data_IF_313392886806
#
_entry.id   IF_313392886806
#
_cell.length_a   1.000
_cell.length_b   1.000
_cell.length_c   1.000
_cell.angle_alpha   90.00
_cell.angle_beta   90.00
_cell.angle_gamma   90.00
#
_symmetry.space_group_name_H-M   'P 1'
#
loop_
_entity.id
_entity.type
_entity.pdbx_description
1 polymer ?
#
# COMPACT_ATOMS: atom_id res chain seq x y z
N UNK A 1 -66.19 -42.50 -0.52
CA UNK A 1 -64.73 -42.27 -1.17
C UNK A 1 -64.34 -41.15 -1.42
N UNK A 2 -64.23 -40.00 -1.57
CA UNK A 2 -63.88 -38.88 -2.25
C UNK A 2 -62.51 -38.22 -2.00
N UNK A 3 -61.86 -38.88 -2.90
CA UNK A 3 -60.10 -38.28 -3.20
C UNK A 3 -60.14 -37.07 -3.45
N UNK A 4 -59.55 -36.06 -2.31
CA UNK A 4 -58.91 -35.10 -2.91
C UNK A 4 -57.56 -35.41 -3.21
N UNK A 5 -57.05 -34.13 -4.58
CA UNK A 5 -56.13 -34.12 -5.50
C UNK A 5 -55.41 -32.53 -4.58
N UNK A 6 -54.20 -32.89 -4.30
CA UNK A 6 -53.51 -31.97 -3.89
C UNK A 6 -52.64 -30.98 -4.87
N UNK A 7 -52.93 -29.81 -5.75
CA UNK A 7 -51.78 -29.14 -6.08
C UNK A 7 -50.52 -28.77 -5.70
N UNK A 8 -49.36 -29.05 -5.36
CA UNK A 8 -48.40 -28.00 -5.09
C UNK A 8 -48.13 -27.18 -5.89
N UNK A 9 -48.39 -25.86 -6.17
CA UNK A 9 -47.47 -24.55 -6.90
C UNK A 9 -46.23 -24.88 -5.96
N UNK A 10 -45.46 -24.71 -6.87
CA UNK A 10 -43.88 -24.87 -7.02
C UNK A 10 -42.99 -23.40 -7.41
N UNK A 11 -43.53 -22.73 -7.14
CA UNK A 11 -43.05 -21.17 -6.78
C UNK A 11 -41.50 -20.85 -7.21
N UNK A 12 -41.11 -20.70 -8.21
CA UNK A 12 -39.23 -21.03 -8.61
C UNK A 12 -39.20 -19.66 -8.25
N UNK A 13 -38.47 -19.07 -6.90
CA UNK A 13 -37.90 -17.63 -6.88
C UNK A 13 -36.83 -17.96 -7.96
N UNK A 14 -36.97 -16.79 -9.13
CA UNK A 14 -35.79 -16.17 -10.47
C UNK A 14 -34.71 -15.63 -9.27
N UNK A 15 -33.57 -16.05 -8.80
CA UNK A 15 -32.65 -15.20 -7.94
C UNK A 15 -31.31 -14.68 -9.72
N UNK A 16 -32.42 -13.14 -9.59
CA UNK A 16 -32.02 -12.19 -10.71
C UNK A 16 -29.87 -11.89 -9.58
N UNK A 17 -29.47 -12.23 -10.81
CA UNK A 17 -27.83 -11.74 -10.52
C UNK A 17 -27.84 -10.93 -9.94
N UNK A 18 -27.32 -10.38 -8.72
CA UNK A 18 -26.65 -9.60 -7.45
C UNK A 18 -25.86 -8.41 -8.72
N UNK A 19 -26.15 -7.29 -8.65
CA UNK A 19 -25.46 -6.20 -9.55
C UNK A 19 -24.20 -5.96 -8.74
N UNK A 20 -22.99 -5.96 -9.35
CA UNK A 20 -22.54 -4.82 -8.18
C UNK A 20 -22.66 -3.58 -8.64
N UNK A 21 -22.24 -2.89 -7.46
CA UNK A 21 -22.72 -1.38 -7.98
C UNK A 21 -21.12 -0.48 -8.49
N UNK A 22 -21.90 0.25 -9.33
CA UNK A 22 -20.59 1.10 -10.15
C UNK A 22 -20.07 2.21 -8.68
N UNK A 23 -18.55 2.26 -8.68
CA UNK A 23 -18.46 2.98 -7.57
C UNK A 23 -18.24 4.80 -7.85
N UNK A 24 -18.30 5.16 -9.08
CA UNK A 24 -18.52 6.36 -9.64
C UNK A 24 -20.02 7.07 -9.12
N UNK A 25 -20.96 6.20 -9.15
CA UNK A 25 -22.33 6.43 -8.48
C UNK A 25 -22.78 5.78 -7.49
N UNK A 26 -22.01 5.57 -6.51
CA UNK A 26 -22.48 5.23 -4.88
C UNK A 26 -22.60 6.95 -4.62
N UNK A 27 -23.73 7.24 -3.95
CA UNK A 27 -23.97 8.43 -3.12
C UNK A 27 -23.31 8.33 -1.67
N UNK A 28 -22.13 8.69 -1.81
CA UNK A 28 -20.79 8.94 -0.79
C UNK A 28 -21.70 10.34 0.45
N UNK A 29 -22.70 10.90 0.18
CA UNK A 29 -23.11 11.52 1.14
C UNK A 29 -24.27 11.04 1.83
N UNK A 30 -24.39 9.60 2.10
CA UNK A 30 -25.54 8.80 2.62
C UNK A 30 -24.99 7.55 3.62
N UNK A 31 -23.25 7.71 3.45
CA UNK A 31 -22.50 6.98 3.92
C UNK A 31 -21.31 7.79 5.03
N UNK A 32 -21.33 7.12 6.63
CA UNK A 32 -20.71 7.94 7.30
C UNK A 32 -19.65 7.95 7.61
N UNK A 33 -18.70 9.13 7.33
CA UNK A 33 -17.73 9.42 7.29
C UNK A 33 -17.38 9.42 8.59
N UNK A 34 -15.73 8.87 8.85
CA UNK A 34 -15.19 8.31 9.77
C UNK A 34 -13.43 8.97 9.56
N UNK A 35 -13.70 10.05 10.49
CA UNK A 35 -12.52 11.08 10.49
C UNK A 35 -10.93 10.36 11.16
N UNK A 36 -10.10 10.47 10.87
CA UNK A 36 -8.40 9.58 10.96
C UNK A 36 -7.49 10.80 11.05
N UNK A 37 -7.19 11.03 12.05
CA UNK A 37 -5.69 11.88 12.14
C UNK A 37 -4.50 10.75 11.93
N UNK A 38 -3.98 10.80 11.06
CA UNK A 38 -2.64 10.06 10.83
C UNK A 38 -1.57 10.51 11.43
N UNK A 39 -0.49 10.08 11.67
CA UNK A 39 0.63 10.62 12.32
C UNK A 39 2.38 9.69 11.93
N UNK A 40 2.97 11.01 11.67
CA UNK A 40 4.53 10.49 11.02
C UNK A 40 5.00 9.95 12.22
N UNK A 41 4.98 8.33 12.17
CA UNK A 41 5.80 7.31 13.38
C UNK A 41 7.39 7.58 13.32
N UNK A 42 8.25 8.18 12.45
CA UNK A 42 9.39 8.13 12.19
C UNK A 42 10.17 6.39 12.25
N UNK A 43 11.29 6.47 13.36
CA UNK A 43 11.62 4.63 13.46
C UNK A 43 11.10 4.06 14.70
N UNK A 44 9.92 4.74 15.13
CA UNK A 44 9.34 3.80 16.01
C UNK A 44 8.91 2.18 16.16
N UNK A 45 10.18 1.74 16.25
CA UNK A 45 9.85 0.20 15.98
C UNK A 45 9.10 -0.80 16.90
N UNK A 46 8.70 -2.09 17.00
CA UNK A 46 8.36 -2.99 17.39
C UNK A 46 9.28 -3.39 18.55
N UNK A 47 10.67 -3.39 18.98
CA UNK A 47 12.13 -3.12 19.41
C UNK A 47 11.61 -2.54 20.23
N UNK A 48 11.70 -0.84 20.14
CA UNK A 48 11.55 0.40 20.47
C UNK A 48 10.42 0.37 21.57
N UNK A 49 9.27 -0.08 21.01
CA UNK A 49 7.75 0.41 21.54
C UNK A 49 7.87 -0.78 22.80
N UNK A 50 8.61 -1.92 22.58
CA UNK A 50 9.15 -2.77 23.69
C UNK A 50 10.07 -2.99 24.75
N UNK A 51 11.00 -1.69 24.74
CA UNK A 51 12.44 -1.20 25.20
C UNK A 51 11.99 -0.40 26.41
N UNK A 52 12.63 -0.30 27.58
CA UNK A 52 13.00 0.37 28.65
C UNK A 52 12.75 2.04 28.56
N UNK A 53 13.37 2.53 26.81
CA UNK A 53 13.19 3.55 26.11
C UNK A 53 11.54 4.15 26.39
N UNK A 54 10.63 2.99 26.46
CA UNK A 54 9.37 3.65 25.80
C UNK A 54 8.38 3.55 27.09
N UNK A 55 8.25 4.61 27.81
CA UNK A 55 7.73 4.51 28.63
C UNK A 55 6.21 3.98 28.75
N UNK A 56 5.78 3.10 28.18
CA UNK A 56 4.61 2.40 27.96
C UNK A 56 5.04 0.71 27.61
N UNK A 57 6.24 0.27 27.63
CA UNK A 57 6.84 -0.96 27.12
C UNK A 57 5.99 -1.92 28.25
N UNK A 58 5.66 -2.07 29.44
CA UNK A 58 5.03 -3.21 30.37
C UNK A 58 3.90 -3.19 29.76
N UNK A 59 3.49 -2.38 29.21
CA UNK A 59 1.66 -3.07 28.60
C UNK A 59 2.11 -3.23 27.38
N UNK A 60 2.61 -2.07 26.53
CA UNK A 60 2.79 -3.05 25.23
C UNK A 60 3.31 -5.00 25.11
N UNK A 61 4.61 -5.06 25.73
CA UNK A 61 5.05 -6.37 25.87
C UNK A 61 3.77 -7.40 26.94
N UNK A 62 3.03 -7.43 27.34
CA UNK A 62 1.59 -8.02 27.69
C UNK A 62 0.59 -7.70 27.26
N UNK A 63 0.35 -7.42 25.56
CA UNK A 63 -0.29 -7.45 24.92
C UNK A 63 -1.03 -6.16 24.45
N UNK A 64 -1.05 -5.07 25.68
CA UNK A 64 -1.54 -3.62 25.57
C UNK A 64 -1.93 -3.16 24.15
N UNK A 65 -3.07 -2.31 24.19
CA UNK A 65 -3.18 -1.68 22.98
C UNK A 65 -2.43 0.16 23.62
N UNK A 66 -2.00 0.31 22.44
CA UNK A 66 -1.34 2.02 21.93
C UNK A 66 -2.08 2.65 22.30
N UNK A 67 -3.24 2.56 22.02
CA UNK A 67 -4.41 3.60 22.36
C UNK A 67 -4.53 4.14 23.59
N UNK A 68 -4.29 2.38 24.73
CA UNK A 68 -4.59 2.99 25.80
C UNK A 68 -3.99 3.94 26.41
N UNK A 69 -2.19 4.55 26.06
CA UNK A 69 -1.60 5.49 25.89
C UNK A 69 -1.88 6.80 25.34
N UNK A 70 -1.95 6.51 24.43
CA UNK A 70 -1.72 7.30 22.97
C UNK A 70 -3.22 7.70 22.08
N UNK A 71 -4.84 7.94 22.88
CA UNK A 71 -5.92 7.66 22.66
C UNK A 71 -5.49 9.74 22.29
N UNK A 72 -5.99 10.08 21.21
CA UNK A 72 -5.99 11.76 20.61
C UNK A 72 -4.72 12.23 20.68
N UNK A 73 -3.34 11.53 20.74
CA UNK A 73 -2.16 12.23 21.02
C UNK A 73 -1.19 12.17 19.83
N UNK A 74 -2.42 11.92 18.24
CA UNK A 74 -1.51 11.46 17.14
C UNK A 74 -0.55 13.11 16.66
N UNK A 75 -1.15 13.89 16.77
CA UNK A 75 -0.46 15.21 16.44
C UNK A 75 0.46 15.80 17.20
N UNK A 76 0.48 15.56 18.48
CA UNK A 76 1.24 15.68 19.51
C UNK A 76 2.72 15.12 19.03
N UNK A 77 2.11 13.68 19.03
CA UNK A 77 3.61 12.65 18.71
C UNK A 77 3.94 12.79 17.68
N UNK A 78 3.26 13.14 16.35
CA UNK A 78 3.60 13.87 15.00
C UNK A 78 4.52 15.00 15.13
N UNK A 79 3.72 15.95 15.62
CA UNK A 79 4.57 17.50 15.42
C UNK A 79 6.36 17.03 16.28
N UNK A 80 6.08 16.36 17.15
CA UNK A 80 6.95 16.04 18.13
C UNK A 80 7.96 14.99 17.16
N UNK A 81 7.58 14.16 16.66
CA UNK A 81 9.14 13.17 15.98
C UNK A 81 9.47 13.76 14.23
N UNK A 82 8.43 14.58 13.77
CA UNK A 82 9.14 15.30 12.51
C UNK A 82 10.26 16.40 13.23
N UNK A 83 10.41 17.07 13.95
CA UNK A 83 11.89 17.85 14.63
C UNK A 83 13.27 17.09 14.38
N UNK A 84 12.74 15.64 14.45
CA UNK A 84 14.24 14.68 14.51
C UNK A 84 14.11 14.42 15.90
N UNK A 85 15.65 13.93 16.31
CA UNK A 85 15.84 13.07 17.49
C UNK A 85 16.50 11.60 17.33
N UNK A 86 16.65 11.36 18.41
CA UNK A 86 17.18 9.48 18.76
C UNK A 86 15.82 8.51 17.56
N UNK A 87 14.31 8.90 17.78
CA UNK A 87 13.92 8.11 16.76
C UNK A 87 13.77 8.57 15.67
N UNK A 88 14.59 10.15 14.64
CA UNK A 88 14.56 10.25 13.37
C UNK A 88 15.87 10.85 13.47
N UNK A 89 16.91 9.76 13.08
CA UNK A 89 17.99 10.38 13.45
C UNK A 89 18.54 11.66 11.48
N UNK A 90 17.61 11.24 10.88
CA UNK A 90 17.22 11.36 9.24
C UNK A 90 16.29 12.27 9.02
N UNK A 91 16.11 13.37 9.66
CA UNK A 91 14.56 13.85 9.41
C UNK A 91 14.27 14.30 8.13
N UNK A 92 12.88 14.19 7.66
CA UNK A 92 12.79 14.81 6.35
C UNK A 92 12.35 16.49 6.14
N UNK A 93 12.63 17.22 5.49
CA UNK A 93 12.59 18.65 5.62
C UNK A 93 11.63 18.58 5.89
N UNK A 94 10.97 19.63 5.91
CA UNK A 94 9.54 20.52 6.05
C UNK A 94 8.65 19.38 5.56
N UNK A 95 8.42 17.81 6.88
CA UNK A 95 7.70 17.02 6.87
C UNK A 95 6.29 17.11 7.40
N UNK A 96 4.89 16.84 6.89
CA UNK A 96 4.04 17.51 8.14
C UNK A 96 3.62 16.01 9.33
N UNK A 97 3.62 16.61 10.27
CA UNK A 97 3.42 15.66 11.00
C UNK A 97 2.59 14.65 11.63
N UNK A 98 1.25 15.41 10.71
CA UNK A 98 -0.17 14.41 10.54
C UNK A 98 -0.39 14.59 9.59
N UNK A 99 -1.39 13.71 9.22
CA UNK A 99 -2.44 13.94 8.07
C UNK A 99 -4.08 13.63 8.32
N UNK A 100 -4.73 14.58 7.88
CA UNK A 100 -6.23 14.21 8.01
C UNK A 100 -7.08 12.96 7.03
N UNK A 101 -7.15 11.92 6.80
CA UNK A 101 -8.07 10.89 6.64
C UNK A 101 -8.79 10.69 6.88
N UNK A 102 -10.01 10.81 5.71
CA UNK A 102 -11.54 10.81 5.64
C UNK A 102 -11.57 9.26 5.58
N UNK A 103 -12.68 8.71 5.93
CA UNK A 103 -12.86 6.96 5.54
C UNK A 103 -14.14 6.87 5.29
N UNK A 104 -14.55 6.70 4.86
CA UNK A 104 -15.97 5.71 4.71
C UNK A 104 -16.16 4.28 4.07
N UNK A 105 -16.90 3.39 4.25
CA UNK A 105 -17.16 2.41 3.60
C UNK A 105 -18.25 1.80 3.31
N UNK A 106 -18.86 0.88 2.20
CA UNK A 106 -19.55 0.49 1.56
C UNK A 106 -19.42 -0.52 1.21
N UNK A 107 -20.29 -1.94 0.87
CA UNK A 107 -20.55 -3.01 0.39
C UNK A 107 -21.73 -3.27 -0.29
N UNK A 108 -21.67 -3.72 -0.79
CA UNK A 108 -23.12 -4.98 -1.86
C UNK A 108 -22.56 -6.70 -1.54
N UNK A 109 -23.57 -7.35 -2.48
CA UNK A 109 -23.39 -8.61 -2.50
C UNK A 109 -21.96 -9.65 -3.19
N UNK A 110 -21.47 -8.64 -3.84
CA UNK A 110 -20.32 -8.60 -4.85
C UNK A 110 -18.79 -8.16 -4.26
N UNK A 111 -19.04 -6.61 -3.49
CA UNK A 111 -17.35 -6.12 -3.10
C UNK A 111 -17.78 -5.05 -2.04
N UNK A 112 -16.73 -5.10 -1.45
CA UNK A 112 -16.52 -4.08 -0.67
C UNK A 112 -15.56 -2.79 -0.95
N UNK A 113 -16.50 -1.35 -1.13
CA UNK A 113 -15.73 -0.30 -1.52
C UNK A 113 -15.60 0.75 -0.18
N UNK A 114 -14.39 1.23 -0.33
CA UNK A 114 -13.25 1.62 0.91
C UNK A 114 -13.31 3.45 -0.23
N UNK A 115 -13.72 4.30 0.31
CA UNK A 115 -13.51 5.80 -0.08
C UNK A 115 -12.59 6.47 0.88
N UNK A 116 -11.52 7.21 0.69
CA UNK A 116 -10.49 7.83 1.05
C UNK A 116 -10.66 9.36 0.60
N UNK A 117 -9.93 10.26 1.53
CA UNK A 117 -10.06 11.65 1.21
C UNK A 117 -9.11 11.95 2.06
N UNK A 118 -7.87 12.62 1.76
CA UNK A 118 -6.75 13.36 2.45
C UNK A 118 -6.40 14.53 1.26
N UNK A 119 -6.16 15.49 2.14
CA UNK A 119 -5.04 16.72 1.58
C UNK A 119 -3.65 16.83 1.14
N UNK A 120 -3.11 16.64 0.10
CA UNK A 120 -1.39 16.24 0.02
C UNK A 120 -1.32 17.86 0.23
N UNK A 121 0.39 17.51 0.64
CA UNK A 121 1.36 18.17 1.37
C UNK A 121 1.25 19.15 -0.23
N UNK A 122 1.56 18.86 -0.89
CA UNK A 122 2.05 19.82 -2.21
C UNK A 122 1.10 19.84 -3.55
N UNK A 123 0.94 21.32 -3.94
CA UNK A 123 -0.36 21.36 -5.19
C UNK A 123 0.12 20.46 -6.60
N UNK A 124 0.73 19.51 -6.10
CA UNK A 124 0.60 18.11 -7.19
C UNK A 124 0.28 17.51 -6.53
N UNK A 125 -0.56 16.23 -7.60
CA UNK A 125 -1.06 14.66 -7.28
C UNK A 125 0.02 14.24 -7.01
N UNK A 126 0.94 14.02 -6.76
CA UNK A 126 2.30 13.01 -6.83
C UNK A 126 2.08 12.14 -7.35
N UNK A 127 1.80 11.98 -8.50
CA UNK A 127 1.63 10.83 -9.69
C UNK A 127 2.90 10.07 -10.10
N UNK A 128 4.13 11.03 -10.01
CA UNK A 128 5.11 10.17 -10.42
C UNK A 128 6.08 9.50 -9.94
N UNK A 129 6.71 8.75 -10.74
CA UNK A 129 7.77 7.94 -9.97
C UNK A 129 9.29 8.23 -11.03
N UNK A 130 9.82 7.51 -10.32
CA UNK A 130 11.24 7.63 -11.14
C UNK A 130 11.75 7.38 -12.62
N UNK A 131 12.44 8.51 -13.10
CA UNK A 131 12.62 8.10 -14.32
C UNK A 131 14.06 7.60 -14.89
N UNK A 132 13.96 7.12 -16.49
CA UNK A 132 15.20 7.15 -17.18
C UNK A 132 15.42 8.29 -17.60
N UNK A 133 16.60 8.92 -17.59
CA UNK A 133 17.45 9.96 -18.01
C UNK A 133 18.31 9.90 -19.00
N UNK A 134 18.81 10.31 -20.17
CA UNK A 134 19.82 9.94 -21.27
C UNK A 134 20.79 10.90 -20.59
N UNK A 135 22.15 10.73 -20.24
CA UNK A 135 23.02 11.56 -19.68
C UNK A 135 24.00 11.92 -21.39
N UNK A 136 23.26 11.92 -22.27
CA UNK A 136 24.20 12.09 -23.50
C UNK A 136 25.04 10.83 -24.43
N UNK A 137 25.09 9.49 -23.29
CA UNK A 137 25.84 8.40 -23.12
C UNK A 137 24.70 7.44 -23.01
N UNK A 138 24.24 7.24 -21.68
CA UNK A 138 23.53 6.14 -21.38
C UNK A 138 22.39 6.59 -20.32
N UNK A 139 21.28 5.89 -20.40
CA UNK A 139 20.14 5.88 -19.91
C UNK A 139 20.62 6.14 -18.03
N UNK A 140 19.90 6.58 -17.49
CA UNK A 140 20.17 6.38 -15.81
C UNK A 140 19.28 6.98 -14.84
N UNK A 141 18.82 5.90 -13.25
CA UNK A 141 17.59 6.68 -12.60
C UNK A 141 18.02 8.07 -12.38
N UNK A 142 16.67 8.85 -12.47
CA UNK A 142 16.65 10.23 -11.81
C UNK A 142 15.34 10.47 -11.44
N UNK A 143 15.67 10.93 -10.56
CA UNK A 143 14.77 11.16 -9.20
C UNK A 143 14.78 9.74 -8.51
N UNK A 144 14.56 10.45 -6.68
CA UNK A 144 14.44 9.38 -6.12
C UNK A 144 13.30 9.48 -5.14
N UNK A 145 12.95 8.76 -4.07
CA UNK A 145 12.19 9.16 -2.57
C UNK A 145 13.00 10.23 -1.71
N UNK A 146 12.26 10.80 -1.13
CA UNK A 146 13.10 12.15 -0.43
C UNK A 146 14.17 11.40 0.99
N UNK A 147 14.34 10.35 1.27
CA UNK A 147 14.71 9.47 2.07
C UNK A 147 16.01 9.09 1.67
N UNK A 148 16.26 9.14 0.23
CA UNK A 148 17.54 8.28 -0.37
C UNK A 148 18.02 9.27 -0.03
N UNK A 149 19.36 9.24 -0.03
CA UNK A 149 20.48 9.60 0.71
C UNK A 149 21.06 10.78 -0.23
N UNK A 150 20.99 9.77 -1.92
CA UNK A 150 21.33 11.13 -2.77
C UNK A 150 20.07 12.52 -2.96
N UNK A 151 19.00 12.41 -2.27
CA UNK A 151 18.18 13.04 -2.41
C UNK A 151 18.52 14.22 -1.19
N UNK A 152 18.68 13.29 -0.33
CA UNK A 152 19.00 14.07 1.07
C UNK A 152 20.32 15.41 1.01
N UNK A 153 21.28 14.85 0.38
CA UNK A 153 22.26 15.06 -0.36
C UNK A 153 22.16 16.40 -1.77
N UNK A 154 21.15 16.36 -2.14
CA UNK A 154 20.21 17.63 -2.93
C UNK A 154 21.08 17.10 -4.37
N UNK A 155 22.02 15.60 -4.68
CA UNK A 155 22.04 15.48 -6.31
C UNK A 155 21.29 15.15 -6.59
N UNK A 156 20.09 14.61 -6.45
CA UNK A 156 18.85 13.89 -7.27
C UNK A 156 17.61 14.57 -6.98
N UNK A 157 16.51 15.07 -7.74
CA UNK A 157 15.21 15.71 -6.62
C UNK A 157 14.45 14.64 -6.26
N UNK A 158 13.84 15.29 -5.50
CA UNK A 158 12.84 14.36 -4.66
C UNK A 158 11.49 13.97 -6.14
N UNK A 159 11.24 12.43 -6.58
CA UNK A 159 10.31 12.52 -7.32
C UNK A 159 10.03 10.41 -7.02
N UNK A 160 9.02 10.76 -6.10
CA UNK A 160 7.96 9.43 -5.64
C UNK A 160 6.46 9.53 -5.48
N UNK A 161 5.74 8.46 -5.76
CA UNK A 161 4.19 8.54 -5.94
C UNK A 161 3.87 8.92 -4.82
N UNK A 162 2.67 9.32 -3.85
CA UNK A 162 1.36 8.98 -3.65
C UNK A 162 1.06 7.93 -3.33
N UNK A 163 0.59 7.43 -1.50
CA UNK A 163 0.02 5.82 -1.64
C UNK A 163 -0.72 6.12 -0.79
N UNK A 164 -1.94 5.47 -1.17
CA UNK A 164 -3.16 5.12 0.26
C UNK A 164 -3.20 3.64 0.63
N UNK A 165 -3.43 3.42 1.52
CA UNK A 165 -2.75 1.99 2.26
C UNK A 165 -3.95 1.42 3.21
N UNK A 166 -4.53 0.07 3.24
CA UNK A 166 -5.17 -0.58 4.31
C UNK A 166 -4.23 -1.61 4.66
N UNK A 167 -4.07 -1.96 5.51
CA UNK A 167 -4.06 -3.36 6.24
C UNK A 167 -4.78 -3.73 6.83
N UNK A 168 -5.35 -5.25 6.87
CA UNK A 168 -6.50 -5.79 7.28
C UNK A 168 -6.25 -7.29 8.02
N UNK A 169 -7.13 -7.62 8.94
CA UNK A 169 -6.88 -8.74 10.08
C UNK A 169 -7.96 -9.30 10.14
N UNK A 170 -8.10 -10.70 10.33
CA UNK A 170 -9.35 -11.03 10.32
C UNK A 170 -9.88 -11.77 12.13
N UNK A 171 -8.55 -11.04 12.87
CA UNK A 171 -8.77 -12.02 13.76
C UNK A 171 -7.60 -12.76 14.51
N UNK A 172 -6.73 -13.14 13.12
CA UNK A 172 -6.07 -14.55 13.21
C UNK A 172 -4.69 -14.37 13.38
N UNK A 173 -4.40 -12.68 13.64
CA UNK A 173 -3.23 -12.43 13.61
C UNK A 173 -2.94 -11.89 15.05
N UNK A 174 -2.37 -12.62 16.24
CA UNK A 174 -2.02 -12.43 17.48
C UNK A 174 -1.63 -10.85 17.87
N UNK A 175 -2.32 -10.13 18.41
CA UNK A 175 -1.83 -8.57 19.08
C UNK A 175 -2.45 -7.16 17.74
N UNK A 176 -2.69 -7.54 16.45
CA UNK A 176 -2.77 -7.40 15.44
C UNK A 176 -4.01 -5.80 16.23
N UNK A 177 -5.09 -6.30 16.93
CA UNK A 177 -6.22 -5.79 17.13
C UNK A 177 -6.05 -4.88 18.20
N UNK A 178 -4.67 -4.58 18.92
CA UNK A 178 -3.91 -4.04 19.80
C UNK A 178 -3.13 -3.14 19.74
N UNK A 179 -2.22 -3.53 18.69
CA UNK A 179 -1.11 -2.52 18.35
C UNK A 179 -0.78 -2.66 16.36
N UNK A 180 -1.52 -2.83 15.62
CA UNK A 180 -2.03 -2.86 14.33
C UNK A 180 -0.36 -3.23 13.73
N UNK A 181 -0.33 -1.81 12.78
CA UNK A 181 0.91 -1.89 11.69
C UNK A 181 2.18 -1.85 12.59
N UNK A 182 2.34 -1.39 14.01
CA UNK A 182 3.50 -1.83 14.71
C UNK A 182 3.88 -3.16 14.85
N UNK A 183 3.30 -4.26 14.90
CA UNK A 183 3.21 -5.45 14.38
C UNK A 183 4.60 -5.95 13.87
N UNK A 184 4.63 -4.99 12.53
CA UNK A 184 5.54 -5.24 11.48
C UNK A 184 6.40 -4.09 10.85
N UNK A 185 6.53 -3.62 11.77
CA UNK A 185 7.35 -2.02 11.56
C UNK A 185 8.83 -2.74 12.56
N UNK A 186 10.13 -3.07 12.38
CA UNK A 186 11.39 -3.95 13.35
C UNK A 186 12.09 -2.95 12.72
N UNK A 187 13.39 -3.03 13.75
CA UNK A 187 14.61 -2.77 12.94
C UNK A 187 15.18 -3.62 12.38
N UNK A 188 16.18 -3.59 11.64
CA UNK A 188 16.91 -4.33 10.67
C UNK A 188 16.28 -3.80 9.37
N UNK A 189 15.00 -3.35 8.72
CA UNK A 189 14.33 -2.97 7.74
C UNK A 189 15.18 -1.78 7.06
N UNK A 190 14.95 -1.83 6.03
CA UNK A 190 14.93 -0.73 5.28
C UNK A 190 14.47 0.94 5.41
N UNK A 191 15.34 1.62 5.90
CA UNK A 191 15.47 3.02 6.39
C UNK A 191 14.86 2.82 8.03
N UNK A 192 14.80 2.08 8.64
CA UNK A 192 14.53 1.60 10.27
C UNK A 192 16.21 1.65 11.09
N UNK A 193 15.77 2.03 11.92
CA UNK A 193 17.21 1.61 13.21
C UNK A 193 17.89 0.18 12.98
N UNK A 194 19.17 0.12 12.76
CA UNK A 194 20.04 -1.09 12.78
C UNK A 194 19.65 -1.78 11.37
N UNK A 195 19.12 -0.77 9.89
CA UNK A 195 19.12 -1.71 9.09
C UNK A 195 20.32 -2.56 8.98
N UNK A 196 19.88 -3.47 7.78
CA UNK A 196 20.28 -4.86 7.68
C UNK A 196 21.99 -4.18 6.66
N UNK A 197 23.38 -5.17 6.61
CA UNK A 197 23.68 -4.96 5.77
C UNK A 197 23.44 -6.39 4.65
N UNK A 198 24.23 -5.77 3.23
CA UNK A 198 23.95 -6.82 2.02
C UNK A 198 24.71 -8.78 2.75
N UNK A 199 25.63 -8.37 3.16
CA UNK A 199 26.27 -9.75 4.02
C UNK A 199 25.78 -10.59 5.04
N UNK A 200 24.76 -9.70 5.58
CA UNK A 200 23.41 -10.42 7.15
C UNK A 200 22.72 -10.66 6.05
N UNK A 201 21.82 -10.14 4.96
CA UNK A 201 20.94 -10.82 4.46
C UNK A 201 21.82 -11.98 3.44
N UNK A 202 22.93 -11.82 3.05
CA UNK A 202 23.11 -12.86 2.60
C UNK A 202 23.11 -14.61 3.69
N UNK A 203 23.79 -14.18 4.57
CA UNK A 203 24.12 -14.32 5.64
C UNK A 203 22.72 -15.51 6.21
N UNK A 204 21.78 -14.94 6.06
CA UNK A 204 20.72 -15.21 6.72
C UNK A 204 19.76 -16.45 6.51
N UNK A 205 19.50 -17.28 6.80
CA UNK A 205 19.05 -18.99 5.95
C UNK A 205 17.53 -18.61 5.57
N UNK A 206 16.44 -17.97 6.39
CA UNK A 206 15.54 -17.79 5.47
C UNK A 206 15.33 -16.78 4.73
N UNK A 207 16.12 -15.66 4.82
CA UNK A 207 15.47 -14.64 3.62
C UNK A 207 16.63 -15.26 2.08
N UNK A 208 17.63 -16.15 2.70
CA UNK A 208 17.96 -16.93 1.34
C UNK A 208 17.57 -18.09 0.85
N UNK A 209 16.02 -18.35 1.97
CA UNK A 209 15.35 -19.74 1.34
C UNK A 209 13.93 -18.88 0.58
N UNK A 210 13.30 -17.93 0.68
CA UNK A 210 12.70 -16.96 0.29
C UNK A 210 13.00 -16.19 -0.90
N UNK A 211 13.97 -16.12 -1.26
CA UNK A 211 14.76 -15.75 -2.30
C UNK A 211 15.15 -13.61 -2.03
N UNK A 212 14.85 -13.48 -0.86
CA UNK A 212 15.05 -12.20 -0.61
C UNK A 212 16.77 -11.31 -0.56
N UNK A 213 16.72 -10.16 -0.85
CA UNK A 213 18.02 -9.50 -0.76
C UNK A 213 18.14 -8.24 -0.10
N UNK A 214 16.88 -8.07 1.04
CA UNK A 214 16.83 -6.84 1.75
C UNK A 214 15.89 -7.63 2.83
N UNK A 215 15.56 -7.01 3.94
CA UNK A 215 14.75 -6.97 4.85
C UNK A 215 13.44 -6.11 5.11
N UNK A 216 12.11 -6.06 4.89
CA UNK A 216 10.84 -5.77 5.04
C UNK A 216 9.95 -6.05 5.98
N UNK A 217 8.55 -5.58 6.17
CA UNK A 217 7.86 -5.89 7.10
C UNK A 217 7.52 -7.53 7.19
N UNK A 218 7.59 -7.94 8.66
CA UNK A 218 6.92 -9.03 8.77
C UNK A 218 6.56 -9.21 9.99
N UNK A 219 5.74 -10.41 10.33
CA UNK A 219 5.04 -10.25 11.77
C UNK A 219 5.98 -11.45 12.94
N UNK A 220 5.67 -11.11 14.05
CA UNK A 220 6.83 -11.71 14.91
C UNK A 220 7.09 -13.22 15.07
N UNK A 221 5.16 -13.79 14.70
CA UNK A 221 5.00 -14.95 14.91
C UNK A 221 5.79 -15.95 13.89
N UNK A 222 6.41 -15.07 12.93
CA UNK A 222 7.36 -15.99 11.91
C UNK A 222 9.24 -15.99 12.68
N UNK A 223 9.08 -15.41 13.54
CA UNK A 223 10.90 -15.34 14.05
C UNK A 223 10.92 -16.52 15.56
N UNK A 224 11.67 -16.73 15.81
CA UNK A 224 11.51 -17.52 16.79
C UNK A 224 12.25 -17.12 18.14
N UNK A 225 12.43 -15.40 17.59
CA UNK A 225 12.59 -14.26 18.75
C UNK A 225 11.75 -13.12 17.95
N UNK A 226 10.85 -12.71 18.60
CA UNK A 226 9.96 -11.56 17.86
C UNK A 226 10.53 -10.91 17.69
N UNK A 227 11.63 -10.17 18.30
CA UNK A 227 12.38 -8.63 18.69
C UNK A 227 13.53 -9.02 17.37
N UNK A 228 14.25 -10.14 16.88
CA UNK A 228 14.93 -10.22 15.96
C UNK A 228 15.12 -10.68 14.35
N UNK A 229 14.70 -9.93 13.46
CA UNK A 229 14.55 -10.32 12.42
C UNK A 229 15.52 -11.78 11.97
N UNK A 230 16.81 -11.92 12.39
CA UNK A 230 17.93 -12.90 12.22
C UNK A 230 17.07 -14.28 12.21
N UNK A 231 16.37 -14.38 13.31
CA UNK A 231 15.48 -15.66 13.65
C UNK A 231 14.79 -16.11 13.05
N UNK A 232 15.03 -16.10 11.74
CA UNK A 232 13.74 -16.75 10.83
C UNK A 232 13.34 -18.49 10.95
N UNK A 233 11.75 -18.20 11.58
CA UNK A 233 11.18 -20.07 11.73
C UNK A 233 11.56 -20.68 10.19
N UNK A 234 11.49 -22.09 10.63
CA UNK A 234 11.57 -22.84 9.26
C UNK A 234 10.28 -22.72 8.69
N UNK A 235 10.32 -22.72 6.94
CA UNK A 235 9.76 -22.68 6.23
C UNK A 235 8.50 -23.51 6.58
N UNK A 236 8.14 -24.79 6.99
CA UNK A 236 7.40 -25.96 7.48
C UNK A 236 6.76 -24.90 8.47
N UNK A 237 7.32 -24.23 9.32
CA UNK A 237 6.18 -23.55 10.33
C UNK A 237 6.23 -22.02 10.03
N UNK A 238 6.07 -21.01 8.86
CA UNK A 238 5.53 -20.40 8.13
C UNK A 238 4.08 -20.73 7.35
N UNK A 239 4.62 -21.85 6.69
CA UNK A 239 3.16 -22.42 5.59
C UNK A 239 2.37 -23.01 6.98
N UNK A 240 2.47 -23.28 7.96
CA UNK A 240 1.34 -23.40 8.79
C UNK A 240 0.86 -22.22 9.41
N UNK A 241 1.45 -21.29 9.58
CA UNK A 241 0.74 -19.73 10.29
C UNK A 241 0.11 -19.38 8.94
N UNK A 242 0.60 -19.88 7.85
CA UNK A 242 -0.46 -19.05 6.42
C UNK A 242 -1.32 -19.75 6.27
N UNK A 243 -0.80 -21.31 6.52
CA UNK A 243 -2.53 -22.02 6.21
C UNK A 243 -3.85 -21.77 7.67
N UNK A 244 -3.34 -21.11 8.57
CA UNK A 244 -4.16 -20.92 9.60
C UNK A 244 -4.74 -19.51 9.87
N UNK A 245 -4.10 -18.79 7.99
CA UNK A 245 -4.23 -17.25 8.41
C UNK A 245 -3.71 -16.47 8.99
N UNK A 246 -2.39 -16.64 9.57
CA UNK A 246 -1.96 -15.71 10.57
C UNK A 246 -0.85 -14.69 10.05
N UNK A 247 -1.80 -14.01 8.35
CA UNK A 247 -0.68 -13.18 8.00
C UNK A 247 -2.18 -12.02 8.11
N UNK A 248 -1.66 -10.49 7.49
CA UNK A 248 -2.13 -9.13 7.69
C UNK A 248 -2.27 -8.74 6.02
N UNK A 249 -3.12 -8.70 5.55
CA UNK A 249 -3.58 -8.19 4.19
C UNK A 249 -3.17 -6.87 3.83
N UNK A 250 -2.27 -6.41 2.36
CA UNK A 250 -2.10 -4.85 2.18
C UNK A 250 -2.46 -5.06 1.06
N UNK A 251 -3.30 -3.99 0.95
CA UNK A 251 -3.78 -3.27 -0.11
C UNK A 251 -3.19 -2.03 -0.36
N UNK A 252 -2.55 -1.62 -1.51
CA UNK A 252 -2.64 -0.26 -1.53
C UNK A 252 -2.51 0.15 -3.26
N UNK A 253 -3.28 1.13 -3.33
CA UNK A 253 -3.24 2.40 -4.21
C UNK A 253 -2.27 3.31 -4.33
N UNK A 254 -1.56 3.18 -5.56
CA UNK A 254 -0.09 4.13 -6.10
C UNK A 254 -0.47 4.32 -7.17
N UNK A 255 -0.05 6.15 -6.71
CA UNK A 255 -0.52 7.07 -7.74
C UNK A 255 0.00 6.89 -9.03
N UNK A 256 1.27 6.50 -9.63
CA UNK A 256 1.87 6.53 -10.62
C UNK A 256 1.83 4.82 -11.26
N UNK A 257 1.96 3.86 -10.29
CA UNK A 257 1.74 2.55 -10.50
C UNK A 257 0.51 0.90 -10.76
N UNK A 258 -0.50 2.15 -10.24
CA UNK A 258 -2.05 1.47 -10.58
C UNK A 258 -2.90 2.70 -10.54
N UNK A 259 -3.08 3.92 -10.13
CA UNK A 259 -4.32 4.56 -10.68
C UNK A 259 -3.90 5.21 -12.04
N UNK A 260 -3.31 5.30 -13.14
CA UNK A 260 -3.69 5.19 -14.14
C UNK A 260 -4.64 3.86 -15.26
N UNK A 261 -4.10 3.12 -14.67
CA UNK A 261 -4.88 1.44 -15.38
C UNK A 261 -6.41 1.17 -14.14
N UNK A 262 -6.60 2.05 -13.42
CA UNK A 262 -7.86 1.85 -12.40
C UNK A 262 -7.86 0.60 -11.10
N UNK A 263 -6.59 0.16 -10.85
CA UNK A 263 -5.88 -0.32 -9.90
C UNK A 263 -5.50 -0.23 -8.45
N UNK A 264 -5.79 -1.30 -7.81
CA UNK A 264 -4.66 -1.05 -6.58
C UNK A 264 -3.30 -2.40 -6.80
N UNK A 265 -2.70 -2.48 -6.07
CA UNK A 265 -1.70 -3.58 -5.74
C UNK A 265 -2.66 -4.41 -4.49
N UNK A 266 -2.32 -5.39 -4.79
CA UNK A 266 -2.52 -6.86 -3.49
C UNK A 266 -1.38 -7.57 -3.28
N UNK A 267 -1.46 -7.54 -1.21
CA UNK A 267 -0.53 -8.23 -1.20
C UNK A 267 -0.33 -8.17 0.63
N UNK A 268 0.44 -9.06 0.48
CA UNK A 268 0.32 -9.54 2.54
C UNK A 268 1.76 -9.25 3.21
N UNK A 269 1.39 -9.10 4.72
CA UNK A 269 2.60 -9.33 5.20
C UNK A 269 2.70 -10.57 6.15
N UNK A 270 3.67 -11.37 6.21
CA UNK A 270 3.99 -12.70 6.95
C UNK A 270 5.61 -12.98 7.24
N UNK A 271 5.98 -13.57 6.96
CA UNK A 271 7.37 -13.64 7.40
C UNK A 271 8.45 -12.39 6.61
N UNK A 272 7.76 -11.90 5.52
CA UNK A 272 8.09 -10.82 4.40
C UNK A 272 6.83 -9.98 4.09
N UNK A 273 7.36 -9.09 3.45
CA UNK A 273 6.15 -8.43 2.36
C UNK A 273 5.86 -8.75 1.06
N UNK A 274 4.65 -9.46 1.40
CA UNK A 274 4.60 -10.09 -0.37
C UNK A 274 3.82 -9.41 -1.38
N UNK A 275 3.67 -9.42 -2.35
CA UNK A 275 2.75 -9.31 -3.58
C UNK A 275 1.79 -10.73 -3.55
N UNK A 276 0.56 -10.27 -3.99
CA UNK A 276 -0.47 -11.95 -4.47
C UNK A 276 0.73 -12.67 -5.01
N UNK A 277 -0.70 -13.75 -5.43
CA UNK A 277 -0.29 -14.39 -6.51
C UNK A 277 -0.17 -14.30 -7.78
N UNK A 278 0.47 -14.22 -8.74
CA UNK A 278 0.42 -13.77 -10.23
C UNK A 278 1.38 -12.34 -10.54
N UNK A 279 0.61 -11.40 -11.47
CA UNK A 279 1.16 -10.36 -11.70
C UNK A 279 0.68 -9.17 -11.10
N UNK A 280 1.23 -8.03 -10.75
CA UNK A 280 0.97 -6.49 -10.87
C UNK A 280 0.20 -5.73 -11.86
N UNK A 281 -0.11 -4.51 -11.98
CA UNK A 281 -0.50 -3.59 -12.98
C UNK A 281 1.07 -3.13 -13.46
N UNK A 282 1.60 -3.03 -13.15
CA UNK A 282 3.20 -2.33 -13.38
C UNK A 282 4.34 -2.86 -13.89
N UNK A 283 5.42 -3.05 -14.56
CA UNK A 283 6.93 -3.35 -14.40
C UNK A 283 7.70 -2.63 -14.55
N UNK A 284 8.91 -2.73 -14.15
CA UNK A 284 9.94 -1.81 -14.64
C UNK A 284 10.28 -1.91 -16.08
N UNK A 285 10.54 -0.64 -16.67
CA UNK A 285 10.67 0.10 -17.68
C UNK A 285 12.53 -0.31 -18.41
N UNK A 286 13.51 -0.55 -17.14
CA UNK A 286 14.85 -0.42 -17.74
C UNK A 286 14.93 -2.15 -18.35
N UNK A 287 16.22 -2.22 -19.54
CA UNK A 287 16.45 -3.36 -19.49
C UNK A 287 17.71 -3.36 -18.86
N UNK A 288 17.98 -4.93 -18.69
CA UNK A 288 18.57 -5.57 -17.21
C UNK A 288 19.84 -5.31 -17.66
N UNK A 289 20.62 -5.39 -18.68
CA UNK A 289 21.82 -5.19 -19.34
C UNK A 289 22.28 -3.60 -19.61
N UNK A 290 21.61 -3.33 -20.50
CA UNK A 290 21.59 -2.08 -20.86
C UNK A 290 21.24 -0.83 -20.49
N UNK A 291 20.16 -0.99 -19.64
CA UNK A 291 19.43 0.10 -18.44
C UNK A 291 18.75 0.78 -19.38
N UNK A 292 18.78 0.87 -20.53
CA UNK A 292 18.02 1.47 -21.51
C UNK A 292 16.42 1.12 -21.30
N UNK A 293 15.58 2.24 -21.90
CA UNK A 293 13.92 1.73 -21.62
C UNK A 293 13.70 0.78 -22.70
N UNK A 294 12.58 0.15 -22.12
CA UNK A 294 12.10 -1.37 -23.01
C UNK A 294 11.04 -0.73 -23.75
N UNK A 295 10.61 0.40 -23.62
CA UNK A 295 9.27 1.09 -24.15
C UNK A 295 9.44 2.75 -23.91
N UNK A 296 8.67 3.37 -25.02
CA UNK A 296 8.74 4.83 -24.87
C UNK A 296 7.53 5.42 -25.16
N UNK A 297 7.14 6.36 -24.79
CA UNK A 297 5.98 7.09 -25.43
C UNK A 297 5.62 7.19 -27.09
N UNK A 298 4.64 6.68 -27.31
CA UNK A 298 4.24 7.07 -28.53
C UNK A 298 3.84 8.18 -29.21
N UNK A 299 4.99 9.05 -30.18
CA UNK A 299 4.75 10.30 -30.39
C UNK A 299 3.73 10.88 -31.23
N UNK A 300 2.93 9.68 -31.83
CA UNK A 300 1.91 10.19 -32.76
C UNK A 300 0.06 10.04 -31.89
N UNK A 301 0.19 9.39 -30.65
CA UNK A 301 -0.74 9.34 -29.86
C UNK A 301 -0.65 10.55 -28.50
N UNK A 302 0.81 11.07 -28.26
CA UNK A 302 0.51 12.16 -26.96
C UNK A 302 1.71 13.21 -27.73
N UNK A 303 1.73 13.25 -28.86
CA UNK A 303 2.52 14.38 -29.04
C UNK A 303 4.44 14.54 -29.02
N UNK A 304 4.68 13.71 -27.99
CA UNK A 304 6.27 13.65 -27.59
C UNK A 304 6.59 12.46 -27.97
N UNK A 305 7.79 12.06 -27.50
CA UNK A 305 8.68 11.13 -27.37
C UNK A 305 9.31 10.41 -25.82
N UNK A 306 9.56 11.87 -25.42
CA UNK A 306 10.21 12.57 -23.92
C UNK A 306 9.82 13.25 -23.59
N UNK A 307 10.08 13.53 -22.12
CA UNK A 307 9.69 14.74 -21.12
C UNK A 307 11.15 15.50 -21.07
N UNK A 308 10.82 15.99 -20.26
CA UNK A 308 12.53 17.06 -19.79
C UNK A 308 12.14 17.37 -18.22
N UNK A 309 13.23 17.39 -17.48
CA UNK A 309 13.27 17.70 -15.54
C UNK A 309 12.08 18.80 -15.89
N UNK A 310 12.06 19.82 -16.79
CA UNK A 310 11.04 21.21 -17.01
C UNK A 310 9.70 21.15 -16.88
N UNK A 311 9.81 19.72 -17.16
CA UNK A 311 8.04 18.86 -17.74
C UNK A 311 7.82 18.31 -16.03
N UNK A 312 8.50 17.89 -15.53
CA UNK A 312 8.36 17.35 -13.99
C UNK A 312 6.68 17.67 -13.07
N UNK A 313 5.99 17.26 -12.84
CA UNK A 313 4.79 18.24 -11.94
C UNK A 313 3.54 18.36 -13.05
N UNK A 314 4.19 18.47 -14.74
CA UNK A 314 2.91 19.40 -15.29
C UNK A 314 2.36 18.29 -16.27
N UNK A 315 1.45 18.12 -15.86
CA UNK A 315 0.50 17.06 -16.36
C UNK A 315 0.72 15.12 -15.83
N UNK A 316 -0.03 14.66 -16.81
CA UNK A 316 0.03 13.13 -16.67
C UNK A 316 1.44 12.37 -17.19
N UNK A 317 2.14 12.60 -16.54
CA UNK A 317 3.44 11.42 -17.68
C UNK A 317 3.24 9.88 -17.41
N UNK A 318 2.10 9.22 -17.40
CA UNK A 318 2.36 7.79 -17.29
C UNK A 318 2.67 7.25 -18.74
N UNK A 319 3.43 6.04 -18.61
CA UNK A 319 3.56 5.15 -19.84
C UNK A 319 2.51 4.09 -19.40
N UNK A 320 1.60 3.94 -20.88
CA UNK A 320 0.28 2.74 -20.91
C UNK A 320 0.47 1.48 -21.85
N UNK A 321 0.90 0.66 -21.31
CA UNK A 321 0.80 -0.27 -22.51
C UNK A 321 0.65 -0.25 -23.22
N UNK A 322 -0.92 -0.57 -23.58
CA UNK A 322 -1.89 -0.61 -24.05
C UNK A 322 -2.29 0.53 -24.86
N UNK A 323 -2.35 1.95 -24.43
CA UNK A 323 -2.59 3.07 -24.58
C UNK A 323 -1.38 3.84 -25.39
N UNK A 324 -0.40 3.99 -25.00
CA UNK A 324 0.07 4.94 -25.37
C UNK A 324 1.79 4.72 -25.51
N UNK A 325 1.96 3.38 -25.30
CA UNK A 325 3.87 3.37 -25.65
C UNK A 325 3.65 2.18 -26.83
N UNK A 326 4.67 2.32 -27.40
CA UNK A 326 5.36 1.71 -28.36
C UNK A 326 6.92 1.14 -27.86
N UNK A 327 7.18 -0.04 -28.34
CA UNK A 327 9.09 -0.11 -27.99
C UNK A 327 10.11 0.77 -28.05
N UNK A 328 11.09 0.71 -27.33
CA UNK A 328 12.06 1.86 -27.33
C UNK A 328 12.98 1.35 -28.97
N UNK A 329 13.10 2.90 -29.53
CA UNK A 329 13.99 2.97 -30.45
C UNK A 329 14.52 3.66 -30.37
N UNK A 330 16.27 2.76 -30.10
CA UNK A 330 17.41 3.71 -29.52
C UNK A 330 17.85 4.90 -30.44
N UNK A 331 17.34 4.66 -32.32
CA UNK A 331 17.51 5.67 -33.31
C UNK A 331 17.18 6.82 -33.33
N UNK A 332 15.71 6.82 -31.80
CA UNK A 332 14.82 8.04 -32.18
C UNK A 332 15.20 9.64 -32.18
N UNK A 333 16.93 9.66 -32.13
CA UNK A 333 17.50 10.94 -31.82
C UNK A 333 16.94 11.61 -30.52
N UNK A 334 17.96 10.95 -29.79
CA UNK A 334 17.86 11.11 -28.26
C UNK A 334 18.59 12.30 -27.60
N UNK A 335 18.21 13.43 -27.14
CA UNK A 335 18.99 14.24 -26.51
C UNK A 335 19.57 14.08 -24.75
N UNK A 336 20.57 14.82 -24.56
CA UNK A 336 21.30 14.58 -22.75
C UNK A 336 19.55 15.69 -22.46
N UNK A 337 19.33 14.91 -21.36
CA UNK A 337 18.12 15.24 -21.13
C UNK A 337 16.57 15.12 -20.87
N UNK A 338 16.89 14.54 -22.00
CA UNK A 338 15.58 13.33 -22.39
C UNK A 338 15.15 12.56 -21.06
N UNK A 339 14.06 12.53 -20.97
CA UNK A 339 13.34 11.24 -19.63
C UNK A 339 12.25 10.18 -20.28
N UNK A 340 12.29 9.41 -19.67
CA UNK A 340 11.33 8.08 -20.40
C UNK A 340 11.19 7.74 -18.49
N UNK A 341 9.62 7.02 -18.39
CA UNK A 341 9.48 6.47 -17.06
C UNK A 341 10.27 5.44 -16.78
N UNK A 342 10.56 5.42 -15.40
CA UNK A 342 11.18 4.29 -15.25
C UNK A 342 10.35 3.03 -14.87
N UNK A 343 8.81 3.40 -14.64
CA UNK A 343 7.77 2.30 -14.79
C UNK A 343 6.71 2.49 -16.03
N UNK A 344 6.56 1.11 -16.34
CA UNK A 344 4.97 1.16 -17.12
C UNK A 344 4.18 0.60 -16.66
N UNK A 345 2.79 0.75 -17.02
CA UNK A 345 1.66 0.22 -16.27
C UNK A 345 1.32 -0.57 -17.54
N UNK A 346 0.23 -1.16 -16.93
CA UNK A 346 -0.65 -2.32 -18.15
C UNK A 346 -1.89 -2.88 -17.21
N UNK A 347 -3.18 -2.60 -17.50
CA UNK A 347 -4.26 -3.77 -16.88
C UNK A 347 -4.11 -5.13 -17.54
N UNK A 348 -3.15 -4.67 -19.17
CA UNK A 348 -3.51 -6.25 -19.47
C UNK A 348 -2.56 -7.42 -18.91
N UNK A 349 -1.46 -6.90 -18.62
CA UNK A 349 -0.23 -7.83 -18.19
C UNK A 349 -1.07 -8.42 -16.59
N UNK A 350 -1.71 -7.58 -15.95
CA UNK A 350 -2.25 -7.81 -14.42
C UNK A 350 -2.96 -9.20 -14.43
N UNK A 351 -2.87 -10.31 -13.66
CA UNK A 351 -3.39 -11.53 -13.58
C UNK A 351 -2.76 -11.78 -11.84
N UNK A 352 -3.72 -12.96 -11.74
CA UNK A 352 -3.71 -13.51 -10.30
C UNK A 352 -4.18 -12.81 -9.93
N UNK A 353 -4.56 -13.37 -8.25
CA UNK A 353 -4.41 -12.70 -6.92
C UNK A 353 -4.15 -11.25 -6.88
N UNK A 354 -3.15 -11.07 -7.40
CA UNK A 354 -2.60 -9.59 -7.37
C UNK A 354 -3.03 -8.68 -8.00
N UNK A 355 -4.12 -9.27 -8.98
CA UNK A 355 -5.38 -8.49 -9.78
C UNK A 355 -6.63 -7.90 -9.35
N UNK A 356 -7.02 -8.90 -7.61
CA UNK A 356 -7.94 -8.68 -7.78
C UNK A 356 -8.79 -7.39 -7.02
N UNK A 357 -8.14 -5.98 -6.92
CA UNK A 357 -8.27 -4.77 -6.38
C UNK A 357 -8.34 -3.98 -7.55
N UNK A 358 -9.36 -3.33 -8.02
CA UNK A 358 -9.64 -2.14 -8.25
C UNK A 358 -9.81 -0.71 -7.77
N UNK A 359 -9.95 0.49 -8.55
CA UNK A 359 -9.30 1.76 -7.90
C UNK A 359 -9.57 2.34 -8.67
N UNK A 360 -11.16 3.80 -8.43
CA UNK A 360 -11.13 4.97 -8.70
C UNK A 360 -10.73 6.05 -8.01
N UNK A 361 -9.77 7.01 -8.67
CA UNK A 361 -9.57 8.17 -7.66
C UNK A 361 -9.28 9.48 -8.69
N UNK A 362 -9.34 10.73 -8.17
CA UNK A 362 -9.42 12.40 -8.56
C UNK A 362 -8.70 12.47 -7.95
N UNK A 363 -8.09 13.86 -8.00
CA UNK A 363 -7.62 14.93 -7.33
C UNK A 363 -8.19 16.29 -7.91
N UNK A 364 -8.44 16.90 -7.07
CA UNK A 364 -8.93 18.01 -7.28
C UNK A 364 -8.72 18.92 -6.02
N UNK A 365 -8.38 20.12 -6.47
CA UNK A 365 -7.98 21.31 -5.24
C UNK A 365 -7.21 20.93 -4.08
N UNK A 366 -5.79 20.11 -4.40
CA UNK A 366 -4.89 19.54 -3.29
C UNK A 366 -5.69 18.39 -2.78
N UNK A 367 -6.85 17.78 -3.28
CA UNK A 367 -7.32 16.79 -2.19
C UNK A 367 -7.62 15.46 -2.98
N UNK A 368 -6.88 14.21 -2.77
CA UNK A 368 -7.09 12.93 -3.49
C UNK A 368 -8.90 12.46 -2.91
N UNK A 369 -9.53 11.84 -3.77
CA UNK A 369 -10.56 11.16 -3.32
C UNK A 369 -10.57 10.10 -4.10
N UNK A 370 -10.29 8.40 -3.43
CA UNK A 370 -9.89 7.31 -3.79
C UNK A 370 -11.56 6.53 -3.10
N UNK A 371 -11.63 5.52 -4.54
CA UNK A 371 -12.19 4.19 -4.09
C UNK A 371 -11.97 3.29 -4.87
N UNK A 372 -11.34 2.60 -3.20
CA UNK A 372 -10.67 1.29 -3.47
C UNK A 372 -11.99 -0.11 -3.81
N UNK A 373 -11.82 -0.57 -4.73
CA UNK A 373 -13.06 -1.99 -4.65
C UNK A 373 -12.39 -3.26 -4.69
N UNK A 374 -12.37 -4.14 -3.52
CA UNK A 374 -12.13 -5.09 -3.31
C UNK A 374 -13.14 -5.98 -3.31
N UNK A 375 -13.35 -7.55 -3.89
CA UNK A 375 -13.88 -8.23 -4.05
C UNK A 375 -14.08 -8.82 -2.61
N UNK A 376 -15.71 -9.28 -2.17
CA UNK A 376 -15.74 -9.82 -1.19
C UNK A 376 -15.56 -11.44 -1.15
N UNK A 377 -16.07 -12.19 -2.07
CA UNK A 377 -15.70 -13.57 -2.37
C UNK A 377 -14.30 -13.99 -2.59
N UNK A 378 -13.15 -13.44 -2.46
CA UNK A 378 -12.27 -13.79 -2.70
C UNK A 378 -11.62 -15.24 -1.84
N UNK A 379 -10.65 -16.03 -2.39
CA UNK A 379 -10.90 -17.51 -1.37
C UNK A 379 -9.61 -17.53 -2.15
N UNK A 380 -8.43 -17.15 -2.19
CA UNK A 380 -7.02 -17.54 -2.48
C UNK A 380 -6.49 -17.30 -1.16
N UNK A 381 -5.68 -18.34 -0.89
CA UNK A 381 -4.65 -18.59 0.47
C UNK A 381 -4.00 -16.75 0.99
N UNK A 382 -3.64 -15.76 -0.14
CA UNK A 382 -3.22 -14.72 0.37
C UNK A 382 -4.23 -13.46 0.73
N UNK A 383 -5.45 -13.88 0.54
CA UNK A 383 -6.52 -12.75 0.92
C UNK A 383 -7.03 -13.44 2.24
N UNK A 384 -7.25 -12.38 3.19
CA UNK A 384 -8.89 -12.34 4.27
C UNK A 384 -10.41 -12.50 3.63
N UNK A 385 -11.24 -13.50 3.53
CA UNK A 385 -12.34 -13.20 3.14
C UNK A 385 -13.25 -12.67 4.32
N UNK A 386 -14.18 -11.67 3.06
CA UNK A 386 -14.98 -10.62 3.77
C UNK A 386 -16.28 -10.89 3.55
N UNK A 387 -17.29 -10.97 4.65
CA UNK A 387 -18.27 -11.29 4.37
C UNK A 387 -18.98 -10.50 5.05
N UNK A 388 -20.72 -10.19 4.79
CA UNK A 388 -21.93 -9.65 5.33
C UNK A 388 -21.99 -10.30 7.11
N UNK A 389 -21.90 -9.13 7.78
CA UNK A 389 -21.89 -9.59 9.54
C UNK A 389 -20.70 -9.57 10.01
N UNK A 390 -19.20 -9.26 9.49
CA UNK A 390 -17.96 -9.72 9.71
C UNK A 390 -17.49 -8.28 9.82
N UNK A 391 -16.46 -8.36 11.03
CA UNK A 391 -15.92 -7.29 11.84
C UNK A 391 -14.61 -8.13 11.97
N UNK A 392 -13.58 -6.77 11.57
CA UNK A 392 -11.83 -7.05 10.98
C UNK A 392 -11.07 -5.74 11.43
N UNK A 393 -9.80 -5.98 11.85
CA UNK A 393 -9.20 -5.09 12.19
C UNK A 393 -8.64 -4.40 11.16
N UNK A 394 -8.39 -2.77 11.05
CA UNK A 394 -7.35 -2.00 10.25
C UNK A 394 -7.07 -1.14 10.66
N UNK A 395 -6.04 -1.26 9.93
CA UNK A 395 -4.91 0.40 9.80
C UNK A 395 -4.38 0.89 9.13
N UNK A 396 -3.99 2.28 8.81
CA UNK A 396 -4.17 3.24 7.46
C UNK A 396 -2.84 3.44 7.24
N UNK A 397 -2.36 3.82 5.84
CA UNK A 397 -0.80 4.82 5.77
C UNK A 397 -1.19 5.51 4.32
N UNK A 398 -1.16 6.85 4.55
CA UNK A 398 -0.73 7.61 3.44
C UNK A 398 0.88 8.23 3.53
N UNK A 399 1.30 7.70 2.32
CA UNK A 399 2.52 8.00 1.46
C UNK A 399 2.13 9.64 1.02
N UNK A 400 2.71 10.66 1.52
CA UNK A 400 2.63 12.27 1.11
C UNK A 400 3.67 12.51 1.26
N UNK A 401 4.23 13.71 0.68
CA UNK A 401 5.52 14.19 0.37
C UNK A 401 6.37 13.70 -0.58
N UNK A 402 6.13 12.82 -1.67
CA UNK A 402 7.30 12.21 -2.36
C UNK A 402 7.80 10.84 -1.76
N UNK A 403 7.69 10.20 -0.41
CA UNK A 403 8.39 9.48 0.54
C UNK A 403 7.89 8.22 0.26
N UNK A 404 9.18 7.02 1.32
CA UNK A 404 8.70 5.82 0.86
C UNK A 404 9.32 4.98 2.24
N UNK A 405 8.79 3.83 2.42
CA UNK A 405 9.47 2.76 3.75
C UNK A 405 8.87 3.84 4.74
N UNK A 406 9.77 4.23 5.93
CA UNK A 406 9.40 5.31 7.22
C UNK A 406 8.69 5.77 7.31
N UNK A 407 8.84 6.99 6.04
CA UNK A 407 8.21 8.17 6.00
C UNK A 407 6.82 8.52 5.69
N UNK A 408 6.20 7.42 5.61
CA UNK A 408 4.58 7.55 5.91
C UNK A 408 3.66 7.98 6.92
N UNK A 409 3.12 8.41 6.75
CA UNK A 409 1.75 8.48 8.30
C UNK A 409 0.52 7.19 8.31
N UNK A 410 0.85 7.44 9.33
CA UNK A 410 -0.05 6.20 9.85
C UNK A 410 -1.52 5.95 11.04
N UNK A 411 -2.10 5.13 10.69
CA UNK A 411 -3.23 5.52 12.00
C UNK A 411 -2.90 4.42 13.48
N UNK A 412 -3.56 4.42 14.19
CA UNK A 412 -3.59 3.74 15.06
C UNK A 412 -4.76 2.61 14.69
N UNK A 413 -4.95 1.21 15.12
CA UNK A 413 -5.89 0.12 14.53
C UNK A 413 -7.38 0.85 14.94
N UNK A 414 -8.12 0.43 14.30
CA UNK A 414 -9.60 0.76 14.12
C UNK A 414 -10.04 -0.70 13.69
N UNK A 415 -12.11 -0.90 14.28
CA UNK A 415 -12.43 -2.03 13.58
C UNK A 415 -13.08 -1.71 12.38
N UNK A 416 -13.47 -2.25 11.62
CA UNK A 416 -14.19 -2.76 10.23
C UNK A 416 -15.28 -3.64 10.27
N UNK A 417 -16.66 -3.33 10.17
CA UNK A 417 -17.58 -3.85 10.59
C UNK A 417 -18.29 -3.82 9.19
N UNK A 418 -19.17 -4.78 8.60
CA UNK A 418 -19.32 -5.17 6.85
C UNK A 418 -20.99 -5.31 7.76
N UNK A 419 -21.90 -4.60 8.13
CA UNK A 419 -23.29 -5.16 8.45
C UNK A 419 -23.05 -5.53 9.80
N UNK A 420 -22.14 -5.33 10.61
CA UNK A 420 -21.77 -4.81 12.26
C UNK A 420 -21.41 -3.43 12.76
N UNK A 421 -21.30 -3.74 14.28
CA UNK A 421 -21.10 -2.81 14.71
C UNK A 421 -19.28 -2.64 14.69
N UNK A 422 -18.73 -1.13 14.55
CA UNK A 422 -17.96 -0.85 14.11
C UNK A 422 -16.93 0.22 14.52
N UNK A 423 -15.94 0.48 14.35
CA UNK A 423 -15.27 2.62 14.61
C UNK A 423 -15.88 2.80 13.37
N UNK A 424 -15.40 1.71 11.65
CA UNK A 424 -16.42 2.42 10.55
C UNK A 424 -17.38 1.09 10.36
N UNK A 425 -18.54 1.17 9.82
CA UNK A 425 -19.47 0.82 9.75
C UNK A 425 -19.86 0.92 7.88
N UNK A 426 -19.33 -0.35 7.78
CA UNK A 426 -19.76 -0.04 6.38
C UNK A 426 -21.13 0.17 5.93
N UNK A 427 -21.61 0.77 5.09
CA UNK A 427 -23.39 0.46 4.34
C UNK A 427 -23.40 -0.28 3.47
N UNK A 428 -24.59 -1.10 3.44
CA UNK A 428 -24.94 -2.36 3.02
C UNK A 428 -25.43 -1.36 1.61
N UNK A 429 -25.26 -1.47 0.42
CA UNK A 429 -26.11 -0.96 -0.70
C UNK A 429 -26.81 -2.29 -1.53
N UNK A 430 -28.04 -1.41 -1.87
CA UNK A 430 -28.79 -2.77 -2.43
C UNK A 430 -28.39 -3.49 -3.47
#
# INVERSE_FOLDING_TARGET
MKTAVSIFALTAFAMTPAIAADPAKINWSKIPVKSETLFYPAQASYEWVRSDKHPGASVVQTGGACVTCHEGKQKAMGDKLVKGGLMDPMPVKGKKGTIDLKVQAAYDAKNAYFRFQWKTQYPDPGTEHQYLRFDGKAWKVHGYPKLDQVVQEGKQPAIYEERMTIMLDDGKVPGFAQQGCWLTCHDGMRDMAKQFTSEEVKANPLLTAIKKNDVRKYLPSTRTNPSDWKTGKSLEEIAKLKAAGAFVELIQWRGHRSNPVGMADDGYVLDFRYSDAGKDMFSGNADAKTHAPKFMWDQKKVGYKSITAKDLRKGNHFLIREVNAVPFDPNAGWKEGDMIPDYMTSRADAAGSAADNNAIANWKQGTWTLVMVRPLGLSNSDDKALKDGGVYNVGFAVHDDNITTRGHHVSFVRTLGLGAKADIQAVKLP
#
